data_IF_252119244042
#
_entry.id   IF_252119244042
#
_cell.length_a   1.000
_cell.length_b   1.000
_cell.length_c   1.000
_cell.angle_alpha   90.00
_cell.angle_beta   90.00
_cell.angle_gamma   90.00
#
_symmetry.space_group_name_H-M   'P 1'
#
loop_
_entity.id
_entity.type
_entity.pdbx_description
1 polymer ?
#
# COMPACT_ATOMS: atom_id res chain seq x y z
N UNK A 1 11.46 28.56 2.33
CA UNK A 1 11.36 29.80 2.96
C UNK A 1 10.23 30.73 3.73
N UNK A 2 10.09 30.95 4.80
CA UNK A 2 8.65 32.13 5.52
C UNK A 2 8.93 33.15 5.98
N UNK A 3 7.65 33.67 6.35
CA UNK A 3 7.98 35.10 6.35
C UNK A 3 8.92 36.52 5.30
N UNK A 4 9.20 36.10 4.54
CA UNK A 4 9.34 37.12 3.73
C UNK A 4 9.22 38.72 3.45
N UNK A 5 10.27 39.36 4.03
CA UNK A 5 9.57 40.92 4.28
C UNK A 5 9.62 41.30 2.66
N UNK A 6 8.99 42.38 3.13
CA UNK A 6 8.30 42.95 1.87
C UNK A 6 9.44 44.11 0.86
N UNK A 7 10.57 44.15 1.88
CA UNK A 7 11.79 44.21 0.99
C UNK A 7 12.61 43.80 0.13
N UNK A 8 12.04 42.47 0.48
CA UNK A 8 12.83 41.60 -0.06
C UNK A 8 14.17 40.75 0.72
N UNK A 9 14.94 39.53 0.38
CA UNK A 9 16.09 39.19 0.53
C UNK A 9 16.98 38.98 -0.82
N UNK A 10 18.22 39.68 -0.08
CA UNK A 10 18.77 40.15 -1.27
C UNK A 10 20.48 38.93 -1.73
N UNK A 11 20.47 38.80 -0.07
CA UNK A 11 21.49 37.21 0.05
C UNK A 11 21.06 36.78 1.31
N UNK A 12 22.12 35.64 1.45
CA UNK A 12 22.22 34.81 2.54
C UNK A 12 22.72 33.68 2.47
N UNK A 13 23.88 32.89 3.37
CA UNK A 13 24.81 32.27 3.60
C UNK A 13 24.25 31.38 4.47
N UNK A 14 24.25 29.94 4.52
CA UNK A 14 24.27 29.14 5.68
C UNK A 14 25.08 27.86 5.22
N UNK A 15 25.48 26.79 6.35
CA UNK A 15 25.83 25.64 5.90
C UNK A 15 25.30 24.78 7.01
N UNK A 16 24.54 23.65 5.90
CA UNK A 16 23.85 22.33 7.02
C UNK A 16 24.60 21.04 7.53
N UNK A 17 24.77 20.80 8.23
CA UNK A 17 25.12 19.28 8.46
C UNK A 17 24.23 17.66 7.82
N UNK A 18 24.96 17.15 7.54
CA UNK A 18 24.14 15.94 7.47
C UNK A 18 24.73 14.56 7.40
N UNK A 19 24.61 13.15 7.83
CA UNK A 19 25.06 11.51 7.63
C UNK A 19 25.76 11.47 6.41
N UNK A 20 27.06 11.30 6.00
CA UNK A 20 26.87 10.96 4.96
C UNK A 20 26.80 8.92 4.98
N UNK A 21 26.97 8.32 6.13
CA UNK A 21 27.00 7.41 5.94
C UNK A 21 25.52 6.82 6.19
N UNK A 22 24.81 7.72 6.17
CA UNK A 22 23.00 7.31 5.92
C UNK A 22 22.34 7.83 4.43
N UNK A 23 23.41 9.18 4.07
CA UNK A 23 22.39 9.62 3.04
C UNK A 23 23.56 10.32 1.86
N UNK A 24 23.23 9.93 0.86
CA UNK A 24 24.61 10.44 -0.50
C UNK A 24 23.75 11.84 -0.97
N UNK A 25 24.41 12.78 -0.99
CA UNK A 25 23.58 13.76 -1.46
C UNK A 25 24.16 14.21 -3.27
N UNK A 26 23.15 14.02 -3.74
CA UNK A 26 23.47 13.99 -5.27
C UNK A 26 23.32 15.15 -5.92
N UNK A 27 22.45 16.01 -5.42
CA UNK A 27 22.22 17.47 -6.19
C UNK A 27 21.93 18.37 -5.30
N UNK A 28 21.36 19.55 -5.13
CA UNK A 28 20.94 20.64 -4.67
C UNK A 28 20.43 21.15 -5.85
N UNK A 29 18.83 21.66 -5.90
CA UNK A 29 18.23 22.27 -6.97
C UNK A 29 17.80 23.60 -5.90
N UNK A 30 17.68 24.81 -7.11
CA UNK A 30 16.93 26.39 -6.49
C UNK A 30 15.62 26.06 -6.72
N UNK A 31 14.68 25.89 -5.30
CA UNK A 31 13.45 26.76 -5.73
C UNK A 31 12.84 27.34 -6.25
N UNK A 32 11.01 27.50 -6.21
CA UNK A 32 11.13 28.21 -7.02
C UNK A 32 10.74 30.26 -6.79
N UNK A 33 11.15 30.18 -5.61
CA UNK A 33 11.84 31.59 -4.97
C UNK A 33 12.27 32.19 -5.81
N UNK A 34 13.51 31.46 -5.79
CA UNK A 34 15.14 31.84 -6.77
C UNK A 34 14.80 32.44 -8.16
N UNK A 35 15.18 33.64 -8.73
CA UNK A 35 14.56 34.44 -9.82
C UNK A 35 15.62 34.02 -10.78
N UNK A 36 16.91 34.13 -10.72
CA UNK A 36 17.97 33.71 -11.74
C UNK A 36 18.92 32.46 -10.83
N UNK A 37 18.82 31.73 -10.23
CA UNK A 37 19.53 30.58 -9.73
C UNK A 37 21.03 30.02 -10.78
N UNK A 38 20.67 30.39 -11.86
CA UNK A 38 21.94 30.39 -12.39
C UNK A 38 23.59 31.21 -11.94
N UNK A 39 23.04 32.71 -11.46
CA UNK A 39 23.94 33.35 -11.47
C UNK A 39 23.81 33.96 -9.64
N UNK A 40 22.59 33.72 -8.97
CA UNK A 40 22.65 33.91 -7.87
C UNK A 40 22.08 32.85 -6.41
N UNK A 41 22.53 32.24 -6.80
CA UNK A 41 22.30 30.61 -5.96
C UNK A 41 23.42 29.29 -6.49
N UNK A 42 24.10 29.36 -5.70
CA UNK A 42 25.29 28.31 -5.21
C UNK A 42 25.19 27.42 -4.22
N UNK A 43 25.48 26.18 -4.73
CA UNK A 43 25.93 25.51 -3.65
C UNK A 43 27.35 24.29 -3.61
N UNK A 44 27.98 24.15 -2.20
CA UNK A 44 28.87 23.35 -2.66
C UNK A 44 28.59 22.11 -1.10
N UNK A 45 28.64 21.17 -1.46
CA UNK A 45 28.59 20.00 -0.88
C UNK A 45 29.93 19.00 -0.80
N UNK A 46 30.51 18.99 0.39
CA UNK A 46 31.37 18.56 0.89
C UNK A 46 31.14 16.99 2.00
N UNK A 47 30.91 15.80 1.42
CA UNK A 47 31.04 14.41 2.17
C UNK A 47 31.68 14.58 3.16
N UNK A 48 32.86 14.72 3.01
CA UNK A 48 33.72 14.48 4.29
C UNK A 48 33.90 15.42 5.45
N UNK A 49 33.51 16.64 4.74
CA UNK A 49 33.26 17.58 6.29
C UNK A 49 31.78 17.65 6.81
N UNK A 50 31.07 16.78 6.10
CA UNK A 50 29.58 16.01 6.45
C UNK A 50 28.97 17.36 6.25
N UNK A 51 28.81 18.43 5.32
CA UNK A 51 28.47 19.88 5.32
C UNK A 51 27.67 19.98 3.54
N UNK A 52 26.66 21.08 3.81
CA UNK A 52 26.41 21.06 2.67
C UNK A 52 26.29 23.08 2.60
N UNK A 53 26.81 23.64 1.66
CA UNK A 53 27.50 25.24 1.88
C UNK A 53 26.19 25.81 1.02
N UNK A 54 25.52 26.55 1.32
CA UNK A 54 24.65 27.29 0.67
C UNK A 54 25.02 29.02 0.50
N UNK A 55 25.07 29.63 -0.83
CA UNK A 55 25.05 30.73 -0.49
C UNK A 55 24.32 31.58 -1.72
N UNK A 56 22.96 31.97 -1.60
CA UNK A 56 22.05 33.09 -2.20
C UNK A 56 22.56 34.33 -2.31
N UNK A 57 23.37 35.57 -3.42
CA UNK A 57 22.85 36.54 -3.55
C UNK A 57 22.31 37.27 -4.80
N UNK A 58 21.48 37.89 -4.92
CA UNK A 58 21.08 38.70 -5.94
C UNK A 58 21.85 38.91 -7.03
N UNK A 59 21.88 38.97 -8.06
CA UNK A 59 22.71 39.10 -9.00
C UNK A 59 23.12 40.01 -9.95
N UNK A 60 22.31 41.16 -9.65
CA UNK A 60 21.89 42.12 -10.36
C UNK A 60 22.16 43.35 -9.79
N UNK A 61 22.39 43.21 -8.10
CA UNK A 61 23.01 44.78 -7.51
C UNK A 61 22.29 45.52 -7.02
N UNK A 62 21.29 45.34 -7.90
CA UNK A 62 20.02 46.20 -7.79
C UNK A 62 18.51 46.21 -6.96
N UNK A 63 19.10 44.41 -6.18
CA UNK A 63 17.73 44.01 -5.60
C UNK A 63 16.33 43.70 -6.70
N UNK A 64 16.44 43.87 -7.86
CA UNK A 64 15.46 43.12 -9.01
C UNK A 64 15.37 41.86 -8.69
N UNK A 65 16.03 41.18 -8.87
CA UNK A 65 16.05 39.30 -8.24
C UNK A 65 15.75 38.90 -7.11
N UNK A 66 15.85 40.10 -5.65
CA UNK A 66 15.57 39.38 -4.68
C UNK A 66 14.66 38.56 -4.76
N UNK A 67 14.54 37.79 -3.59
CA UNK A 67 13.15 36.58 -3.01
C UNK A 67 12.14 37.59 -2.25
N UNK A 68 10.69 37.63 -3.21
CA UNK A 68 10.09 38.66 -2.44
C UNK A 68 8.98 37.55 -2.13
N UNK A 69 8.97 36.65 -1.73
CA UNK A 69 7.31 35.83 -1.54
C UNK A 69 7.96 34.45 -0.71
N UNK A 70 7.52 33.89 -0.03
CA UNK A 70 7.40 32.44 0.81
C UNK A 70 7.27 31.57 -0.21
N UNK A 71 8.15 30.41 -0.08
CA UNK A 71 7.55 29.36 -0.67
C UNK A 71 9.11 28.50 -0.36
N UNK A 72 9.41 27.66 -1.84
CA UNK A 72 10.92 26.86 -1.94
C UNK A 72 11.95 27.60 -2.17
N UNK A 73 12.81 27.59 -1.30
CA UNK A 73 14.05 28.11 -1.72
C UNK A 73 14.88 27.50 -1.78
N UNK A 74 15.15 25.90 -1.65
CA UNK A 74 15.74 24.99 -2.32
C UNK A 74 15.41 23.15 -1.94
N UNK A 75 15.80 22.38 -2.87
CA UNK A 75 15.43 20.95 -2.67
C UNK A 75 16.52 19.97 -2.89
N UNK A 76 17.11 19.54 -1.41
CA UNK A 76 17.91 18.64 -1.49
C UNK A 76 17.63 17.38 -2.01
N UNK A 77 18.64 16.88 -3.19
CA UNK A 77 18.18 15.73 -3.46
C UNK A 77 19.16 14.29 -2.81
N UNK A 78 18.59 13.58 -2.56
CA UNK A 78 19.60 12.82 -1.40
C UNK A 78 19.21 10.98 -1.96
N UNK A 79 20.52 9.97 -2.11
CA UNK A 79 20.28 8.87 -2.04
C UNK A 79 19.85 8.51 -0.25
N UNK A 80 19.26 7.47 0.15
CA UNK A 80 19.57 6.64 0.86
C UNK A 80 20.74 5.44 1.10
N UNK A 81 21.47 5.23 1.60
CA UNK A 81 22.95 4.50 1.17
C UNK A 81 22.09 2.97 1.50
N UNK A 82 22.71 1.83 1.21
CA UNK A 82 22.28 0.58 1.07
C UNK A 82 22.39 -0.05 2.50
N UNK A 83 23.04 0.97 3.70
CA UNK A 83 23.10 -0.15 4.69
C UNK A 83 22.82 0.97 5.86
N UNK A 84 22.37 2.25 5.36
CA UNK A 84 21.71 3.21 6.26
C UNK A 84 21.06 2.48 7.42
N UNK A 85 21.61 2.76 8.80
CA UNK A 85 21.02 2.68 9.84
C UNK A 85 19.43 2.90 10.25
N UNK A 86 18.04 2.16 9.95
CA UNK A 86 17.03 2.43 10.68
C UNK A 86 16.86 3.63 11.24
N UNK A 87 15.46 4.63 11.50
CA UNK A 87 16.20 5.72 12.16
C UNK A 87 15.76 7.45 11.27
N UNK A 88 15.71 8.01 11.89
CA UNK A 88 15.51 9.70 11.52
C UNK A 88 17.22 10.02 11.85
N UNK A 89 17.70 10.30 10.58
CA UNK A 89 19.17 10.75 10.04
C UNK A 89 18.84 12.42 10.08
N UNK A 90 19.27 13.39 11.02
CA UNK A 90 19.17 14.74 10.98
C UNK A 90 20.11 15.55 9.90
N UNK A 91 19.01 16.74 9.18
CA UNK A 91 19.78 17.42 8.79
C UNK A 91 19.98 18.94 9.18
N UNK A 92 20.55 19.71 10.05
CA UNK A 92 20.61 20.45 10.86
C UNK A 92 21.58 21.74 10.37
N UNK A 93 21.31 22.56 10.71
CA UNK A 93 22.23 24.35 10.69
C UNK A 93 22.92 23.75 11.18
N UNK A 94 24.08 23.59 11.00
CA UNK A 94 25.74 23.92 11.38
C UNK A 94 26.15 25.01 11.83
N UNK A 95 26.13 25.88 10.68
CA UNK A 95 26.84 27.29 10.84
C UNK A 95 25.38 28.55 10.20
N UNK A 96 25.06 29.56 10.59
CA UNK A 96 24.77 30.76 9.47
C UNK A 96 25.13 32.06 9.64
N UNK A 97 25.52 32.62 8.28
CA UNK A 97 26.23 33.69 8.39
C UNK A 97 24.82 34.71 8.41
N UNK A 98 24.14 35.03 7.60
CA UNK A 98 23.18 35.62 7.45
C UNK A 98 22.26 35.92 6.70
N UNK A 99 20.77 36.28 6.76
CA UNK A 99 20.43 36.73 5.25
C UNK A 99 19.49 38.28 5.53
N UNK A 100 20.49 38.86 4.35
CA UNK A 100 20.09 40.44 4.79
C UNK A 100 18.88 40.95 3.23
N UNK A 101 18.15 41.60 3.53
CA UNK A 101 17.16 42.50 2.77
C UNK A 101 17.58 43.76 2.13
N UNK A 102 17.09 44.18 0.85
CA UNK A 102 17.61 44.71 -0.41
C UNK A 102 18.51 46.20 0.11
N UNK A 103 18.21 46.63 1.50
CA UNK A 103 19.00 47.42 2.00
C UNK A 103 20.26 47.37 2.53
N UNK A 104 20.54 45.72 2.79
CA UNK A 104 21.66 44.83 2.88
C UNK A 104 21.44 45.05 4.58
N UNK A 105 20.29 45.15 5.56
CA UNK A 105 20.06 45.39 6.64
C UNK A 105 20.18 43.49 7.04
N UNK A 106 20.73 43.12 7.72
CA UNK A 106 20.52 41.38 8.47
C UNK A 106 18.60 41.42 8.97
N UNK A 107 18.57 40.10 8.40
CA UNK A 107 16.86 40.05 8.99
C UNK A 107 17.01 38.90 10.06
N UNK A 108 16.94 38.77 11.14
CA UNK A 108 16.30 38.05 12.29
C UNK A 108 15.80 36.54 11.49
N UNK A 109 16.37 35.57 11.66
CA UNK A 109 15.81 34.31 11.17
C UNK A 109 16.05 33.32 12.14
N UNK A 110 14.84 32.75 12.12
CA UNK A 110 14.68 31.18 12.66
C UNK A 110 14.83 30.20 12.14
N UNK A 111 15.62 29.28 12.95
CA UNK A 111 16.34 28.28 12.01
C UNK A 111 14.93 26.48 12.03
N UNK A 112 14.70 26.09 11.32
CA UNK A 112 13.69 24.93 11.56
C UNK A 112 14.65 24.15 11.35
N UNK A 113 15.03 23.00 11.99
CA UNK A 113 15.60 21.37 11.30
C UNK A 113 14.58 20.39 11.05
N UNK A 114 15.18 19.78 9.78
CA UNK A 114 14.74 18.92 9.13
C UNK A 114 15.66 17.11 9.34
N UNK A 115 14.60 16.32 7.91
CA UNK A 115 16.09 15.56 8.16
C UNK A 115 15.16 14.57 7.18
N UNK A 116 16.18 12.99 7.48
CA UNK A 116 15.19 12.13 6.43
C UNK A 116 14.94 10.82 7.46
N UNK A 117 13.80 10.43 7.46
CA UNK A 117 13.29 9.25 7.92
C UNK A 117 14.06 7.88 7.49
N UNK A 118 14.78 7.15 8.00
CA UNK A 118 15.01 5.85 7.25
C UNK A 118 14.24 4.48 7.95
N UNK A 119 13.39 3.87 7.13
CA UNK A 119 12.26 2.41 7.46
C UNK A 119 13.08 1.71 6.33
N UNK A 120 12.65 0.48 7.11
CA UNK A 120 12.51 -0.48 6.12
C UNK A 120 11.10 -1.07 5.89
N UNK A 121 9.76 -0.77 6.25
CA UNK A 121 8.76 -0.46 5.71
C UNK A 121 8.71 -0.42 4.15
N UNK A 122 7.69 -1.10 3.23
CA UNK A 122 7.74 -0.76 1.65
C UNK A 122 6.43 0.32 2.05
N UNK A 123 6.90 1.41 1.92
CA UNK A 123 5.75 2.54 1.45
C UNK A 123 5.10 1.95 0.21
N UNK A 124 3.90 1.04 0.26
CA UNK A 124 2.77 0.38 -0.38
C UNK A 124 1.91 1.60 -1.05
N UNK A 125 2.01 2.52 -2.16
CA UNK A 125 1.33 3.43 -2.20
C UNK A 125 -0.28 2.52 -3.04
N UNK A 126 -0.93 3.35 -2.43
CA UNK A 126 -2.31 2.91 -2.97
C UNK A 126 -3.13 2.06 -1.07
N UNK A 127 -4.36 1.76 -1.04
CA UNK A 127 -4.90 1.50 -0.25
C UNK A 127 -4.78 -0.55 0.16
N UNK A 128 -5.47 -0.38 1.26
CA UNK A 128 -5.67 -1.74 2.09
C UNK A 128 -6.92 -2.39 1.76
N UNK A 129 -7.39 -3.59 0.86
CA UNK A 129 -8.83 -3.87 0.96
C UNK A 129 -8.57 -4.79 1.90
N UNK A 130 -9.85 -5.47 2.48
CA UNK A 130 -9.40 -7.03 3.64
C UNK A 130 -10.78 -6.76 4.04
N UNK A 131 -10.70 -8.58 4.44
CA UNK A 131 -12.34 -8.91 5.12
C UNK A 131 -12.13 -10.21 5.43
N UNK A 132 -13.07 -10.77 6.07
CA UNK A 132 -13.33 -12.26 5.98
C UNK A 132 -14.05 -13.12 5.43
N UNK A 133 -13.81 -13.94 4.70
CA UNK A 133 -14.47 -15.04 3.81
C UNK A 133 -15.04 -16.21 4.86
N UNK A 134 -15.84 -17.28 4.66
CA UNK A 134 -16.39 -18.02 5.35
C UNK A 134 -17.40 -19.55 5.00
N UNK A 135 -17.10 -20.48 4.54
CA UNK A 135 -17.68 -21.83 3.82
C UNK A 135 -19.11 -21.77 4.61
N UNK A 136 -20.20 -21.47 3.70
CA UNK A 136 -21.54 -21.68 4.41
C UNK A 136 -22.05 -23.00 4.75
N UNK A 137 -20.92 -23.88 6.20
CA UNK A 137 -21.44 -25.49 6.13
C UNK A 137 -20.85 -25.40 7.56
N UNK A 138 -21.76 -26.01 8.05
CA UNK A 138 -20.68 -26.70 9.94
C UNK A 138 -20.13 -27.48 9.29
N UNK A 139 -18.45 -27.01 10.37
CA UNK A 139 -17.32 -27.55 10.21
C UNK A 139 -16.54 -28.07 11.85
N UNK A 140 -15.29 -28.86 12.13
CA UNK A 140 -15.09 -28.93 13.01
C UNK A 140 -13.89 -27.62 13.29
N UNK A 141 -13.19 -27.57 14.86
CA UNK A 141 -12.34 -26.83 15.33
C UNK A 141 -10.85 -27.54 14.15
N UNK A 142 -10.90 -28.77 14.22
CA UNK A 142 -10.00 -29.28 13.62
C UNK A 142 -9.63 -29.43 11.93
N UNK A 143 -10.86 -29.07 10.98
CA UNK A 143 -11.49 -28.42 10.05
C UNK A 143 -11.70 -27.68 9.24
N UNK A 144 -11.70 -26.69 10.34
CA UNK A 144 -12.26 -25.66 10.14
C UNK A 144 -11.41 -24.29 9.25
N UNK A 145 -9.99 -24.47 9.89
CA UNK A 145 -8.55 -24.14 9.76
C UNK A 145 -8.11 -24.50 7.76
N UNK A 146 -8.73 -25.57 7.62
CA UNK A 146 -8.50 -25.99 6.49
C UNK A 146 -9.58 -25.26 5.01
N UNK A 147 -10.78 -25.39 5.79
CA UNK A 147 -11.68 -25.04 5.02
C UNK A 147 -12.15 -23.10 5.02
N UNK A 148 -11.32 -22.74 5.91
CA UNK A 148 -11.17 -21.25 5.47
C UNK A 148 -9.91 -20.21 4.94
N UNK A 149 -9.11 -21.25 4.93
CA UNK A 149 -7.74 -20.97 4.02
C UNK A 149 -8.29 -21.39 2.29
N UNK A 150 -7.41 -20.56 1.69
CA UNK A 150 -7.17 -21.11 0.07
C UNK A 150 -8.22 -20.21 -0.88
N UNK A 151 -9.35 -19.10 -0.38
CA UNK A 151 -10.15 -18.38 -1.26
C UNK A 151 -9.14 -17.75 -1.89
N UNK A 152 -9.01 -17.54 -2.86
CA UNK A 152 -8.63 -16.25 -3.65
C UNK A 152 -9.45 -15.12 -3.59
N UNK A 153 -8.98 -13.65 -3.34
CA UNK A 153 -10.16 -12.85 -3.62
C UNK A 153 -8.51 -12.23 -4.66
N UNK A 154 -9.42 -11.36 -5.96
CA UNK A 154 -8.85 -10.72 -6.71
C UNK A 154 -10.02 -9.28 -7.26
N UNK A 155 -9.29 -8.61 -7.58
CA UNK A 155 -9.51 -7.11 -7.55
C UNK A 155 -9.56 -6.92 -9.32
N UNK A 156 -11.02 -7.17 -10.18
CA UNK A 156 -11.13 -7.40 -11.20
C UNK A 156 -10.75 -6.28 -12.07
N UNK A 157 -9.86 -6.56 -13.16
CA UNK A 157 -9.26 -5.19 -14.13
C UNK A 157 -8.01 -4.93 -13.78
N UNK A 158 -7.34 -6.15 -12.70
CA UNK A 158 -5.82 -5.60 -12.21
C UNK A 158 -5.30 -7.29 -11.77
N UNK A 159 -3.73 -7.25 -11.53
CA UNK A 159 -3.01 -8.39 -11.07
C UNK A 159 -3.03 -8.20 -9.51
N UNK A 160 -3.82 -7.57 -8.62
CA UNK A 160 -3.83 -7.56 -7.29
C UNK A 160 -5.22 -8.49 -6.95
N UNK A 161 -4.26 -9.52 -5.92
CA UNK A 161 -5.22 -10.47 -5.62
C UNK A 161 -4.28 -10.71 -4.22
N UNK A 162 -5.15 -11.24 -3.51
CA UNK A 162 -5.06 -12.30 -1.96
C UNK A 162 -5.81 -13.43 -1.90
N UNK A 163 -4.94 -14.20 -0.61
CA UNK A 163 -5.61 -15.76 -0.71
C UNK A 163 -5.64 -15.69 0.93
N UNK A 164 -7.03 -16.35 1.45
CA UNK A 164 -7.80 -15.99 2.76
C UNK A 164 -6.32 -17.33 3.58
N UNK A 165 -6.45 -16.57 4.77
CA UNK A 165 -5.36 -17.38 5.84
C UNK A 165 -6.64 -18.41 6.49
N UNK A 166 -5.93 -19.20 7.28
CA UNK A 166 -6.51 -20.56 8.03
C UNK A 166 -7.73 -19.69 9.09
N UNK A 167 -7.88 -18.27 9.60
CA UNK A 167 -8.73 -17.76 10.38
C UNK A 167 -10.10 -17.12 9.11
N UNK A 168 -9.53 -17.27 7.84
CA UNK A 168 -10.96 -16.78 6.53
C UNK A 168 -10.34 -15.20 6.24
N UNK A 169 -9.18 -14.67 6.67
CA UNK A 169 -8.78 -13.06 6.72
C UNK A 169 -8.16 -13.27 4.82
N UNK A 170 -8.92 -12.33 4.39
CA UNK A 170 -7.83 -11.36 3.69
C UNK A 170 -6.96 -10.67 3.47
N UNK A 171 -6.07 -9.82 3.24
CA UNK A 171 -5.51 -8.42 3.11
C UNK A 171 -5.05 -8.43 1.58
N UNK A 172 -5.48 -7.45 0.40
CA UNK A 172 -4.92 -7.23 -0.51
C UNK A 172 -4.72 -5.43 -0.74
N UNK A 173 -3.03 -5.44 -0.43
CA UNK A 173 -2.15 -4.09 -0.56
C UNK A 173 -1.84 -3.51 -1.88
N UNK A 174 -2.13 -2.18 -1.77
CA UNK A 174 -1.38 -1.05 -3.25
C UNK A 174 -2.28 -1.13 -3.52
N UNK A 175 -3.86 -1.37 -3.32
CA UNK A 175 -5.18 -1.07 -4.28
C UNK A 175 -5.28 0.68 -4.71
N UNK A 176 -4.79 0.95 -5.41
CA UNK A 176 -5.27 2.24 -5.99
C UNK A 176 -6.49 2.93 -5.84
N UNK A 177 -6.40 4.09 -5.57
CA UNK A 177 -7.98 4.88 -5.39
C UNK A 177 -9.12 4.81 -6.54
N UNK A 178 -9.97 4.44 -6.08
CA UNK A 178 -11.11 4.60 -7.39
C UNK A 178 -12.53 4.42 -6.15
N UNK A 179 -13.03 5.80 -6.41
CA UNK A 179 -14.19 6.28 -5.80
C UNK A 179 -15.31 5.67 -6.56
N UNK A 180 -15.39 5.47 -7.89
CA UNK A 180 -16.52 4.47 -8.80
C UNK A 180 -16.73 3.42 -8.22
N UNK A 181 -15.60 2.50 -7.35
CA UNK A 181 -15.66 1.25 -6.94
C UNK A 181 -14.92 0.14 -7.64
N UNK A 182 -14.53 -0.44 -7.17
CA UNK A 182 -14.28 -2.29 -8.05
C UNK A 182 -14.75 -2.87 -7.55
N UNK A 183 -14.79 -4.38 -8.56
CA UNK A 183 -15.16 -5.54 -8.40
C UNK A 183 -14.47 -6.53 -7.54
N UNK A 184 -14.72 -7.43 -6.68
CA UNK A 184 -13.72 -8.06 -5.94
C UNK A 184 -14.59 -9.47 -6.56
N UNK A 185 -13.66 -10.73 -7.32
CA UNK A 185 -13.79 -11.56 -7.68
C UNK A 185 -13.42 -12.39 -6.41
N UNK A 186 -14.01 -13.36 -5.91
CA UNK A 186 -14.09 -14.48 -4.53
C UNK A 186 -14.00 -16.16 -5.11
N UNK A 187 -12.87 -16.70 -5.99
CA UNK A 187 -12.87 -18.15 -6.00
C UNK A 187 -11.73 -18.92 -5.66
N UNK A 188 -12.59 -20.20 -5.85
CA UNK A 188 -11.86 -21.37 -4.91
C UNK A 188 -11.89 -22.84 -5.77
N UNK A 189 -11.66 -23.15 -5.98
CA UNK A 189 -11.99 -25.10 -6.58
C UNK A 189 -13.03 -25.43 -5.59
N UNK A 190 -14.09 -26.50 -6.18
CA UNK A 190 -15.36 -26.80 -5.63
C UNK A 190 -16.21 -25.77 -4.85
N UNK A 191 -15.99 -24.54 -4.96
CA UNK A 191 -16.95 -23.42 -4.30
C UNK A 191 -17.52 -22.72 -5.99
N UNK A 192 -19.02 -21.94 -5.80
CA UNK A 192 -19.64 -21.58 -6.64
C UNK A 192 -18.51 -20.02 -6.08
N UNK A 193 -18.50 -19.21 -7.97
CA UNK A 193 -17.00 -18.38 -7.64
C UNK A 193 -18.13 -16.91 -7.21
N UNK A 194 -17.83 -15.78 -6.51
CA UNK A 194 -18.87 -14.46 -5.83
C UNK A 194 -18.20 -13.60 -6.52
N UNK A 195 -19.01 -12.67 -6.91
CA UNK A 195 -18.42 -11.25 -7.41
C UNK A 195 -19.17 -10.30 -6.27
N UNK A 196 -18.29 -9.62 -5.53
CA UNK A 196 -19.01 -8.22 -5.13
C UNK A 196 -18.72 -7.02 -5.84
N UNK A 197 -19.60 -6.41 -6.47
CA UNK A 197 -19.25 -5.25 -7.03
C UNK A 197 -19.10 -3.93 -6.19
N UNK A 198 -19.06 -2.63 -6.84
CA UNK A 198 -19.03 -1.25 -6.07
C UNK A 198 -18.18 -1.31 -4.72
N UNK A 199 -17.33 -1.78 -4.60
CA UNK A 199 -15.77 -1.56 -3.51
C UNK A 199 -15.16 -0.30 -3.68
N UNK A 200 -15.95 0.66 -3.32
CA UNK A 200 -15.12 1.70 -3.14
C UNK A 200 -13.64 1.70 -2.56
N UNK A 201 -13.20 2.18 -2.99
CA UNK A 201 -11.67 2.35 -2.36
C UNK A 201 -11.22 3.44 -2.23
N UNK A 202 -11.06 4.64 -1.39
CA UNK A 202 -11.19 6.40 -1.04
C UNK A 202 -10.11 6.02 0.85
N UNK A 203 -9.46 4.73 0.59
CA UNK A 203 -8.92 4.55 2.08
C UNK A 203 -8.58 3.11 2.63
N UNK A 204 -7.92 2.79 3.53
CA UNK A 204 -8.00 1.34 3.62
C UNK A 204 -9.60 0.95 4.18
N UNK A 205 -10.37 -0.04 3.10
CA UNK A 205 -11.19 -0.90 3.27
C UNK A 205 -11.83 -1.94 3.38
N UNK A 206 -12.52 -2.31 4.70
CA UNK A 206 -12.82 -3.60 5.60
C UNK A 206 -14.09 -3.81 4.62
N UNK A 207 -14.60 -4.71 3.62
CA UNK A 207 -15.69 -5.22 3.05
C UNK A 207 -16.33 -6.20 3.50
N UNK A 208 -16.00 -6.66 4.92
CA UNK A 208 -16.40 -7.59 5.37
C UNK A 208 -15.19 -7.58 7.09
N UNK A 209 -16.36 -8.48 8.36
CA UNK A 209 -15.98 -8.71 9.65
C UNK A 209 -15.90 -10.09 9.95
N UNK A 210 -15.34 -10.60 10.85
CA UNK A 210 -15.04 -12.02 11.34
C UNK A 210 -16.47 -12.16 12.22
N UNK A 211 -17.09 -11.27 12.59
CA UNK A 211 -18.85 -11.70 12.93
C UNK A 211 -19.55 -11.71 11.54
N UNK A 212 -19.24 -10.66 10.59
CA UNK A 212 -19.97 -10.67 9.89
C UNK A 212 -19.07 -11.08 7.89
N UNK A 213 -18.88 -12.03 7.71
CA UNK A 213 -17.88 -12.52 6.83
C UNK A 213 -18.83 -12.68 5.76
N UNK A 214 -18.23 -12.59 4.15
CA UNK A 214 -18.71 -13.09 3.31
C UNK A 214 -18.87 -14.42 3.10
N UNK A 215 -19.90 -15.36 2.94
CA UNK A 215 -20.40 -16.16 2.48
C UNK A 215 -20.30 -16.88 1.32
N UNK A 216 -19.42 -18.23 1.22
CA UNK A 216 -19.15 -18.61 0.16
C UNK A 216 -19.72 -20.11 0.24
N UNK A 217 -20.63 -20.18 -1.30
CA UNK A 217 -21.23 -21.92 -1.05
C UNK A 217 -20.44 -22.42 -2.03
N UNK A 218 -19.87 -23.96 -1.25
CA UNK A 218 -19.38 -25.19 -1.76
C UNK A 218 -20.53 -25.82 -2.80
N UNK A 219 -20.01 -26.74 -3.84
CA UNK A 219 -20.82 -27.31 -4.48
C UNK A 219 -21.26 -26.90 -6.10
N UNK A 220 -20.14 -26.14 -6.63
CA UNK A 220 -19.63 -26.17 -7.66
C UNK A 220 -17.67 -26.70 -8.21
N UNK A 221 -18.24 -27.88 -7.98
CA UNK A 221 -17.36 -29.36 -8.13
C UNK A 221 -16.96 -29.23 -10.16
N UNK A 222 -17.69 -29.15 -10.67
CA UNK A 222 -17.55 -28.98 -11.85
C UNK A 222 -17.78 -27.51 -12.77
N UNK A 223 -16.67 -26.94 -12.91
CA UNK A 223 -16.90 -25.65 -13.23
C UNK A 223 -17.48 -24.98 -13.98
N UNK A 224 -18.73 -24.57 -14.12
CA UNK A 224 -19.81 -24.63 -14.71
C UNK A 224 -20.85 -23.18 -14.52
N UNK A 225 -20.41 -22.50 -12.90
CA UNK A 225 -21.28 -21.41 -12.63
C UNK A 225 -22.71 -22.14 -12.04
N UNK A 226 -22.65 -22.88 -11.76
CA UNK A 226 -24.00 -23.98 -11.58
C UNK A 226 -23.83 -24.89 -10.38
N UNK A 227 -24.70 -25.07 -9.18
CA UNK A 227 -24.71 -26.21 -8.29
C UNK A 227 -25.59 -27.27 -8.77
N UNK A 228 -25.29 -27.80 -9.65
CA UNK A 228 -26.38 -29.04 -10.14
C UNK A 228 -26.01 -30.37 -9.63
N UNK A 229 -27.02 -31.01 -10.52
CA UNK A 229 -26.57 -32.47 -10.62
C UNK A 229 -25.63 -33.29 -11.07
N UNK A 230 -24.41 -32.39 -12.14
CA UNK A 230 -23.34 -32.86 -12.30
C UNK A 230 -22.50 -32.96 -11.19
N UNK A 231 -22.64 -31.75 -10.07
CA UNK A 231 -21.73 -31.50 -9.10
C UNK A 231 -21.44 -32.53 -8.46
N UNK A 232 -23.38 -33.02 -7.72
CA UNK A 232 -23.52 -34.62 -6.92
C UNK A 232 -23.15 -36.10 -7.34
N UNK A 233 -22.93 -35.82 -8.81
CA UNK A 233 -22.54 -36.96 -9.74
C UNK A 233 -20.76 -37.03 -9.35
N UNK A 234 -19.84 -36.30 -9.20
CA UNK A 234 -18.56 -36.27 -8.62
C UNK A 234 -18.65 -36.83 -7.29
N UNK A 235 -19.42 -36.45 -6.43
CA UNK A 235 -19.19 -37.05 -5.33
C UNK A 235 -19.53 -38.24 -5.03
N UNK A 236 -20.58 -38.89 -6.28
CA UNK A 236 -21.13 -40.19 -6.12
C UNK A 236 -19.85 -40.96 -6.98
N UNK A 237 -19.05 -40.55 -7.67
CA UNK A 237 -18.19 -41.35 -8.60
C UNK A 237 -17.08 -41.74 -6.93
N UNK A 238 -17.17 -40.64 -5.79
CA UNK A 238 -15.81 -41.27 -4.82
C UNK A 238 -17.39 -41.80 -3.68
N UNK A 239 -18.19 -42.01 -3.15
CA UNK A 239 -19.04 -41.96 -2.33
C UNK A 239 -18.62 -43.32 -1.93
N UNK A 240 -18.17 -42.67 -0.17
CA UNK A 240 -18.07 -43.95 0.64
C UNK A 240 -16.60 -44.16 0.85
N UNK A 241 -15.84 -43.36 0.43
CA UNK A 241 -14.36 -43.50 0.21
C UNK A 241 -14.14 -42.52 1.26
N UNK A 242 -12.61 -43.17 2.22
CA UNK A 242 -11.68 -42.08 2.79
C UNK A 242 -10.67 -41.94 2.37
N UNK A 243 -9.89 -40.78 2.66
CA UNK A 243 -8.49 -40.32 2.43
C UNK A 243 -7.15 -41.73 2.33
N UNK A 244 -7.81 -42.58 2.56
CA UNK A 244 -7.04 -43.97 2.00
C UNK A 244 -7.28 -45.01 1.25
N UNK A 245 -8.45 -44.39 0.45
CA UNK A 245 -8.99 -45.17 -0.68
C UNK A 245 -8.31 -44.53 -2.16
N UNK A 246 -7.85 -45.34 -2.82
CA UNK A 246 -7.49 -44.76 -4.54
C UNK A 246 -8.45 -43.94 -5.16
N UNK A 247 -9.54 -44.31 -4.76
CA UNK A 247 -10.73 -43.30 -5.32
C UNK A 247 -10.89 -42.18 -4.68
N UNK A 248 -10.55 -41.74 -3.58
CA UNK A 248 -10.60 -40.91 -2.70
C UNK A 248 -10.31 -39.60 -3.70
N UNK A 249 -11.44 -38.57 -4.10
CA UNK A 249 -11.14 -36.84 -4.56
C UNK A 249 -11.11 -36.12 -3.28
N UNK A 250 -10.35 -35.35 -3.29
CA UNK A 250 -10.60 -33.94 -1.81
C UNK A 250 -11.51 -33.16 -2.40
N UNK A 251 -11.60 -32.96 -3.42
CA UNK A 251 -12.40 -31.79 -4.28
C UNK A 251 -13.99 -32.10 -3.54
N UNK A 252 -14.10 -33.63 -3.55
CA UNK A 252 -15.46 -34.30 -3.40
C UNK A 252 -15.83 -34.15 -1.94
N UNK A 253 -14.60 -34.19 -0.94
CA UNK A 253 -14.73 -34.30 0.56
C UNK A 253 -14.97 -32.84 0.87
N UNK A 254 -15.82 -32.34 1.00
CA UNK A 254 -16.32 -30.29 1.06
C UNK A 254 -15.75 -29.95 2.15
N UNK A 255 -16.34 -30.56 3.46
CA UNK A 255 -15.93 -30.57 4.59
C UNK A 255 -14.57 -30.89 5.40
N UNK A 256 -13.90 -31.36 4.61
CA UNK A 256 -12.32 -31.88 4.75
C UNK A 256 -12.37 -32.82 5.96
N UNK A 257 -13.04 -33.65 5.96
CA UNK A 257 -13.47 -34.71 7.26
C UNK A 257 -12.33 -35.69 6.81
N UNK A 258 -12.02 -36.37 5.77
CA UNK A 258 -11.26 -37.39 5.08
C UNK A 258 -12.06 -38.46 4.73
N UNK A 259 -13.11 -37.91 4.53
CA UNK A 259 -14.50 -38.77 4.06
C UNK A 259 -15.85 -38.23 2.62
N UNK A 260 -15.96 -39.29 1.94
CA UNK A 260 -16.78 -38.52 1.11
C UNK A 260 -18.28 -39.22 1.53
N UNK A 261 -19.03 -38.58 1.62
CA UNK A 261 -20.38 -39.35 1.64
C UNK A 261 -21.28 -38.41 1.93
N UNK A 262 -22.65 -38.75 2.55
CA UNK A 262 -23.71 -38.14 3.14
C UNK A 262 -23.36 -37.06 3.24
N UNK A 263 -22.55 -36.09 4.38
CA UNK A 263 -22.42 -35.06 4.70
C UNK A 263 -21.88 -34.08 3.37
N UNK A 264 -21.38 -34.74 2.37
CA UNK A 264 -20.56 -33.44 1.67
C UNK A 264 -22.10 -33.51 0.31
N UNK A 265 -22.41 -34.83 0.23
CA UNK A 265 -23.93 -34.25 -0.59
C UNK A 265 -25.27 -33.72 0.05
N UNK A 266 -24.80 -33.19 1.49
CA UNK A 266 -26.06 -32.19 2.24
C UNK A 266 -25.38 -30.90 2.09
N UNK A 267 -24.82 -30.75 1.89
CA UNK A 267 -23.86 -29.42 1.75
C UNK A 267 -23.81 -28.82 0.06
N UNK A 268 -23.56 -29.58 -0.89
CA UNK A 268 -24.26 -29.37 -2.14
C UNK A 268 -25.56 -29.03 -2.10
N UNK A 269 -26.58 -29.68 -1.31
CA UNK A 269 -27.94 -30.06 -1.32
C UNK A 269 -28.58 -28.26 -1.38
N UNK A 270 -27.79 -27.64 -0.05
CA UNK A 270 -27.73 -26.43 0.56
C UNK A 270 -28.48 -25.27 -0.63
N UNK A 271 -27.53 -25.35 -1.57
CA UNK A 271 -27.06 -24.37 -2.41
C UNK A 271 -27.78 -24.91 -3.98
N UNK A 272 -28.40 -26.37 -3.78
CA UNK A 272 -28.85 -26.85 -5.39
C UNK A 272 -29.59 -25.56 -6.35
N UNK A 273 -29.02 -25.69 -7.36
CA UNK A 273 -29.61 -25.22 -8.32
C UNK A 273 -29.10 -23.83 -8.39
N UNK A 274 -28.20 -23.08 -7.26
CA UNK A 274 -27.82 -21.89 -7.26
C UNK A 274 -26.62 -21.17 -8.56
N UNK A 275 -26.56 -20.14 -8.46
CA UNK A 275 -25.46 -19.70 -9.95
C UNK A 275 -24.98 -17.99 -9.07
N UNK A 276 -23.82 -17.85 -10.08
CA UNK A 276 -23.43 -16.77 -8.95
C UNK A 276 -24.36 -15.43 -8.76
N UNK A 277 -25.26 -15.33 -9.89
CA UNK A 277 -26.17 -14.10 -9.27
C UNK A 277 -27.24 -14.41 -8.30
N UNK A 278 -27.21 -15.92 -7.71
CA UNK A 278 -27.88 -16.71 -6.19
C UNK A 278 -27.44 -15.83 -5.20
N UNK A 279 -26.46 -15.42 -5.41
CA UNK A 279 -25.59 -14.58 -4.37
C UNK A 279 -26.14 -13.39 -4.02
N UNK A 280 -27.13 -13.30 -3.23
CA UNK A 280 -27.86 -11.87 -2.89
C UNK A 280 -26.95 -10.59 -2.77
N UNK A 281 -27.64 -9.68 -3.37
CA UNK A 281 -26.96 -8.28 -2.79
C UNK A 281 -26.96 -8.14 -1.51
#
# INVERSE_FOLDING_TARGET
>A
MYGVPSKGIANGDFVLSYDPNVLTVESVEAGDIVINPRDSFDVAIYPEDKMIVFLYAENTGRGTEAIKEDGLFAKIIVTINERAPLGFSEIALQEFGAFADNDLKEIPTDFITGGVLVKDEPVIEGYKVSGYILPDFSFTSTNGPIVKAGFKVEVVGTDLSAVTDANGYFEIAGVPENAAGYALKISRPNYLDRVIANVKVTGDTVVSTSSAPIMMWAGDIVKDDSINLIDVMEIVKCFNTTSADELYNVNADLNRNNAVNMEDVMIIVKHFGATPESYNE
#
